data_IF_259419741001
#
_entry.id   IF_259419741001
#
_cell.length_a   1.000
_cell.length_b   1.000
_cell.length_c   1.000
_cell.angle_alpha   90.00
_cell.angle_beta   90.00
_cell.angle_gamma   90.00
#
_symmetry.space_group_name_H-M   'P 1'
#
loop_
_entity.id
_entity.type
_entity.pdbx_description
1 polymer ?
#
# COMPACT_ATOMS: atom_id res chain seq x y z
N UNK A 1 -40.70 17.15 16.38
CA UNK A 1 -40.93 15.81 16.59
C UNK A 1 -40.47 15.49 14.86
N UNK A 2 -38.60 15.29 15.07
CA UNK A 2 -38.25 14.35 14.82
C UNK A 2 -37.94 12.66 14.46
N UNK A 3 -37.15 12.47 13.76
CA UNK A 3 -36.69 11.06 13.19
C UNK A 3 -37.50 10.44 12.07
N UNK A 4 -37.11 10.25 10.90
CA UNK A 4 -35.40 9.94 10.83
C UNK A 4 -34.97 9.54 8.93
N UNK A 5 -34.09 9.47 8.69
CA UNK A 5 -33.72 8.75 7.17
C UNK A 5 -32.97 7.57 7.35
N UNK A 6 -34.09 6.48 6.89
CA UNK A 6 -33.55 5.10 6.60
C UNK A 6 -32.53 5.00 6.26
N UNK A 7 -31.37 4.46 6.77
CA UNK A 7 -29.69 4.18 6.24
C UNK A 7 -30.43 2.32 5.64
N UNK A 8 -30.11 2.00 4.80
CA UNK A 8 -30.02 0.77 4.33
C UNK A 8 -28.28 0.31 4.28
N UNK A 9 -28.38 -0.39 5.48
CA UNK A 9 -27.10 -1.36 5.55
C UNK A 9 -27.34 -2.67 5.24
N UNK A 10 -26.85 -2.93 3.89
CA UNK A 10 -26.71 -4.83 3.08
C UNK A 10 -25.19 -4.87 4.22
N UNK A 11 -25.77 -5.98 5.36
CA UNK A 11 -24.76 -6.51 5.51
C UNK A 11 -24.63 -7.67 5.09
N UNK A 12 -23.21 -8.14 4.07
CA UNK A 12 -22.74 -9.39 3.38
C UNK A 12 -22.71 -10.39 4.46
N UNK A 13 -23.33 -11.13 4.59
CA UNK A 13 -22.95 -12.55 5.39
C UNK A 13 -22.08 -13.14 5.01
N UNK A 14 -20.95 -13.25 5.77
CA UNK A 14 -19.45 -14.05 6.01
C UNK A 14 -19.76 -15.51 6.50
N UNK A 15 -20.16 -16.24 5.78
CA UNK A 15 -20.96 -17.58 5.59
C UNK A 15 -19.66 -18.24 6.18
N UNK A 16 -20.00 -18.96 7.31
CA UNK A 16 -19.08 -19.71 8.64
C UNK A 16 -18.94 -21.36 7.75
N UNK A 17 -18.65 -21.81 6.87
CA UNK A 17 -18.45 -22.95 6.31
C UNK A 17 -17.00 -22.87 5.56
N UNK A 18 -15.73 -22.77 6.30
CA UNK A 18 -14.43 -23.64 6.35
C UNK A 18 -13.80 -24.16 7.53
N UNK A 19 -14.37 -25.50 7.85
CA UNK A 19 -13.83 -26.39 8.67
C UNK A 19 -14.77 -27.82 8.03
N UNK A 20 -14.03 -28.41 7.20
CA UNK A 20 -13.76 -29.52 7.12
C UNK A 20 -12.21 -29.96 6.40
N UNK A 21 -11.55 -30.70 7.06
CA UNK A 21 -10.52 -31.38 7.05
C UNK A 21 -10.57 -32.63 5.77
N UNK A 22 -9.64 -32.31 4.82
CA UNK A 22 -9.56 -33.92 3.63
C UNK A 22 -8.87 -34.27 3.71
N UNK A 23 -8.90 -35.49 4.45
CA UNK A 23 -7.90 -36.62 4.06
C UNK A 23 -7.03 -36.79 2.90
N UNK A 24 -6.13 -37.29 2.77
CA UNK A 24 -5.29 -37.36 2.22
C UNK A 24 -5.10 -38.51 0.99
N UNK A 25 -4.92 -38.36 0.03
CA UNK A 25 -5.07 -39.10 -1.26
C UNK A 25 -4.69 -38.26 -2.61
N UNK A 26 -3.55 -38.43 -3.07
CA UNK A 26 -3.11 -38.44 -4.72
C UNK A 26 -4.40 -37.99 -5.90
N UNK A 27 -4.17 -36.76 -6.72
CA UNK A 27 -3.37 -37.09 -7.78
C UNK A 27 -3.10 -35.70 -7.95
N UNK A 28 -1.77 -35.29 -8.90
CA UNK A 28 -1.01 -34.44 -9.31
C UNK A 28 -2.21 -33.22 -10.29
N UNK A 29 -2.61 -32.26 -10.10
CA UNK A 29 -3.20 -31.29 -10.31
C UNK A 29 -2.37 -30.30 -9.59
N UNK A 30 -1.50 -29.77 -10.59
CA UNK A 30 -0.82 -28.27 -10.58
C UNK A 30 -1.88 -27.78 -10.29
N UNK A 31 -2.62 -26.82 -9.51
CA UNK A 31 -3.26 -25.49 -9.47
C UNK A 31 -2.43 -24.19 -10.32
N UNK A 32 -2.78 -24.40 -11.41
CA UNK A 32 -2.52 -23.01 -12.22
C UNK A 32 -3.28 -22.21 -12.05
N UNK A 33 -3.56 -20.96 -10.64
CA UNK A 33 -3.89 -19.68 -11.06
C UNK A 33 -3.54 -18.78 -11.75
N UNK A 34 -4.35 -17.87 -12.20
CA UNK A 34 -3.88 -17.74 -13.54
C UNK A 34 -4.68 -16.39 -14.00
N UNK A 35 -5.37 -15.54 -13.16
CA UNK A 35 -5.44 -13.90 -13.76
C UNK A 35 -4.98 -13.69 -12.67
N UNK A 36 -3.86 -12.22 -12.84
CA UNK A 36 -3.26 -11.31 -11.79
C UNK A 36 -3.80 -9.97 -12.60
N UNK A 37 -4.29 -9.17 -12.23
CA UNK A 37 -5.21 -7.85 -12.76
C UNK A 37 -3.83 -7.09 -11.57
N UNK A 38 -3.27 -6.35 -12.16
CA UNK A 38 -1.61 -5.18 -11.23
C UNK A 38 -2.54 -4.31 -11.53
N UNK A 39 -3.25 -3.59 -10.43
CA UNK A 39 -4.04 -1.77 -10.32
C UNK A 39 -2.32 -1.03 -9.68
N UNK A 40 -1.68 -0.26 -9.79
CA UNK A 40 -0.67 0.57 -9.18
C UNK A 40 -1.37 1.96 -9.46
N UNK A 41 -1.36 2.16 -8.20
CA UNK A 41 -1.88 3.74 -7.87
C UNK A 41 -0.33 4.08 -7.79
N UNK A 42 -0.23 5.31 -8.62
CA UNK A 42 1.24 5.80 -8.68
C UNK A 42 0.89 7.18 -8.82
N UNK A 43 1.60 8.41 -8.13
CA UNK A 43 1.48 9.48 -7.74
C UNK A 43 2.95 10.25 -8.79
N UNK A 44 2.41 11.07 -9.62
CA UNK A 44 3.33 11.28 -10.62
C UNK A 44 4.32 12.76 -10.09
N UNK A 45 5.37 12.66 -10.11
CA UNK A 45 6.13 14.27 -9.71
C UNK A 45 5.08 15.40 -9.53
N UNK A 46 5.64 16.40 -8.69
CA UNK A 46 5.07 17.75 -8.98
C UNK A 46 5.84 18.26 -9.88
N UNK A 47 5.15 18.92 -11.43
CA UNK A 47 5.97 19.62 -12.30
C UNK A 47 7.03 21.02 -11.90
N UNK A 48 6.66 21.68 -10.42
CA UNK A 48 7.16 22.53 -9.99
C UNK A 48 7.66 22.27 -9.03
N UNK A 49 8.19 21.33 -8.53
CA UNK A 49 8.81 20.99 -7.28
C UNK A 49 10.65 21.19 -7.65
N UNK A 50 10.96 21.72 -6.70
CA UNK A 50 12.60 21.82 -6.25
C UNK A 50 12.90 20.66 -5.76
N UNK A 51 13.53 19.75 -6.42
CA UNK A 51 13.94 18.12 -5.77
C UNK A 51 15.55 18.68 -5.64
N UNK A 52 16.24 18.32 -4.56
CA UNK A 52 17.65 18.61 -4.66
C UNK A 52 18.25 17.91 -5.11
N UNK A 53 19.12 18.09 -6.48
CA UNK A 53 20.06 17.74 -7.21
C UNK A 53 19.02 16.76 -8.21
N UNK A 54 18.45 17.17 -9.16
CA UNK A 54 18.12 16.18 -9.91
C UNK A 54 18.67 14.43 -10.29
N UNK A 55 19.84 14.41 -9.71
CA UNK A 55 20.31 12.94 -9.80
C UNK A 55 20.03 12.02 -8.54
N UNK A 56 19.69 12.75 -7.44
CA UNK A 56 19.83 12.16 -6.18
C UNK A 56 18.37 11.65 -6.01
N UNK A 57 17.08 12.73 -6.41
CA UNK A 57 16.00 12.53 -6.52
C UNK A 57 15.40 11.09 -7.43
N UNK A 58 16.32 11.28 -8.93
CA UNK A 58 16.14 10.08 -9.62
C UNK A 58 16.31 8.36 -9.05
N UNK A 59 17.69 8.84 -8.59
CA UNK A 59 18.30 7.40 -7.92
C UNK A 59 17.17 7.09 -6.31
N UNK A 60 16.70 7.82 -5.87
CA UNK A 60 15.80 7.89 -4.71
C UNK A 60 14.23 7.32 -5.22
N UNK A 61 14.20 7.85 -6.46
CA UNK A 61 12.69 7.05 -7.40
C UNK A 61 12.79 6.01 -7.84
N UNK A 62 14.00 5.88 -8.47
CA UNK A 62 14.24 4.27 -9.06
C UNK A 62 14.39 3.25 -7.46
N UNK A 63 14.62 3.89 -6.63
CA UNK A 63 14.83 2.77 -5.00
C UNK A 63 13.73 2.66 -4.78
N UNK A 64 12.96 3.30 -4.64
CA UNK A 64 11.11 3.23 -4.43
C UNK A 64 10.60 2.14 -5.37
N UNK A 65 11.27 2.83 -6.54
CA UNK A 65 9.88 1.54 -7.83
C UNK A 65 10.74 0.18 -7.89
N UNK A 66 12.19 -0.16 -7.80
CA UNK A 66 13.13 -1.09 -7.15
C UNK A 66 12.25 -2.18 -6.20
N UNK A 67 12.18 -1.17 -4.94
CA UNK A 67 11.82 -1.99 -3.52
C UNK A 67 10.02 -2.21 -3.59
N UNK A 68 9.23 -1.56 -4.63
CA UNK A 68 7.62 -1.86 -4.82
C UNK A 68 7.68 -3.41 -5.65
N UNK A 69 8.79 -3.08 -6.91
CA UNK A 69 8.37 -4.40 -7.28
C UNK A 69 8.95 -5.72 -6.94
N UNK A 70 10.10 -5.58 -5.96
CA UNK A 70 10.59 -6.61 -5.44
C UNK A 70 9.51 -6.85 -3.97
N UNK A 71 9.23 -6.08 -3.55
CA UNK A 71 7.77 -6.20 -2.31
C UNK A 71 6.90 -6.98 -2.43
N UNK A 72 6.06 -6.48 -3.33
CA UNK A 72 5.35 -7.07 -4.63
C UNK A 72 5.38 -8.78 -4.88
N UNK A 73 6.32 -8.72 -5.66
CA UNK A 73 7.18 -10.08 -6.18
C UNK A 73 7.00 -11.17 -4.67
N UNK A 74 7.76 -10.44 -3.11
CA UNK A 74 7.99 -11.15 -2.61
C UNK A 74 6.39 -11.58 -1.44
N UNK A 75 5.16 -10.57 -1.52
CA UNK A 75 4.37 -10.72 -1.31
C UNK A 75 3.14 -11.77 -2.61
N UNK A 76 3.36 -11.42 -3.48
CA UNK A 76 2.89 -12.95 -4.26
C UNK A 76 3.56 -14.36 -4.08
N UNK A 77 4.75 -14.25 -3.89
CA UNK A 77 5.40 -15.38 -3.94
C UNK A 77 4.81 -15.91 -2.39
N UNK A 78 4.89 -15.44 -1.51
CA UNK A 78 4.24 -15.72 -0.54
C UNK A 78 2.80 -15.74 0.07
N UNK A 79 2.01 -15.58 -0.23
CA UNK A 79 0.51 -15.33 -0.43
C UNK A 79 -0.41 -16.50 -0.84
N UNK A 80 -1.22 -17.39 -0.63
CA UNK A 80 -2.09 -18.32 -0.85
C UNK A 80 -2.57 -17.81 -1.90
N UNK A 81 -2.40 -19.16 -2.74
CA UNK A 81 -2.72 -19.50 -4.13
C UNK A 81 -4.25 -18.88 -4.30
N UNK A 82 -4.14 -17.72 -5.46
CA UNK A 82 -5.92 -17.38 -5.56
C UNK A 82 -6.09 -16.07 -4.32
N UNK A 83 -5.55 -15.77 -3.38
CA UNK A 83 -5.66 -14.43 -2.74
C UNK A 83 -5.25 -13.05 -3.39
N UNK A 84 -6.28 -12.07 -3.04
CA UNK A 84 -5.33 -10.43 -3.59
C UNK A 84 -4.53 -9.94 -2.83
N UNK A 85 -3.93 -9.47 -3.59
CA UNK A 85 -2.85 -8.63 -2.59
C UNK A 85 -2.85 -7.36 -2.87
N UNK A 86 -3.06 -6.59 -1.62
CA UNK A 86 -3.14 -5.00 -1.62
C UNK A 86 -1.88 -4.66 -0.74
N UNK A 87 -0.78 -3.55 -0.96
CA UNK A 87 0.07 -3.07 -0.48
C UNK A 87 0.39 -1.45 -0.64
N UNK A 88 1.04 -1.32 0.20
CA UNK A 88 1.72 0.47 -0.23
C UNK A 88 2.81 0.34 -0.43
N UNK A 89 3.75 -0.19 -1.18
CA UNK A 89 5.40 0.08 -1.11
C UNK A 89 6.03 1.33 -0.42
N UNK A 90 5.25 2.43 -1.10
CA UNK A 90 5.72 4.07 -0.07
C UNK A 90 5.53 3.77 1.19
N UNK A 91 4.45 3.09 2.22
CA UNK A 91 4.05 2.96 3.59
C UNK A 91 5.31 2.56 3.85
N UNK A 92 5.78 0.84 3.81
CA UNK A 92 6.63 0.38 4.12
C UNK A 92 7.60 1.19 4.37
N UNK A 93 8.07 2.04 2.66
CA UNK A 93 9.46 2.00 2.43
C UNK A 93 9.65 3.29 3.63
N UNK A 94 8.76 4.57 3.90
CA UNK A 94 8.78 5.44 4.61
C UNK A 94 8.88 4.80 6.03
N UNK A 95 8.51 3.74 6.26
CA UNK A 95 8.59 2.84 8.38
C UNK A 95 10.09 2.69 8.20
N UNK A 96 10.63 2.21 7.43
CA UNK A 96 11.79 1.72 6.93
C UNK A 96 12.92 2.62 6.86
N UNK A 97 12.67 3.91 6.58
CA UNK A 97 13.20 5.83 6.58
C UNK A 97 13.39 5.50 7.97
N UNK A 98 12.43 5.61 8.63
CA UNK A 98 12.41 6.72 10.20
C UNK A 98 13.32 5.06 11.06
N UNK A 99 12.91 4.32 10.87
CA UNK A 99 14.10 3.11 11.37
C UNK A 99 14.97 3.40 11.00
N UNK A 100 15.67 3.65 9.77
CA UNK A 100 17.28 3.57 9.19
C UNK A 100 18.00 4.99 9.81
N UNK A 101 17.02 5.79 9.98
CA UNK A 101 17.19 7.44 10.50
C UNK A 101 17.83 7.16 12.63
N UNK A 102 17.11 6.20 12.64
CA UNK A 102 17.78 5.79 14.11
C UNK A 102 18.53 4.83 14.49
N UNK A 103 18.47 3.89 13.31
CA UNK A 103 19.89 2.81 13.22
C UNK A 103 20.90 2.94 13.15
N UNK A 104 22.50 2.21 13.58
CA UNK A 104 23.91 2.08 13.73
C UNK A 104 24.54 1.09 13.08
N UNK A 105 24.99 0.76 12.55
CA UNK A 105 25.86 -0.69 12.46
C UNK A 105 25.30 -1.02 11.68
N UNK A 106 25.31 -2.94 11.47
CA UNK A 106 24.63 -3.53 10.95
C UNK A 106 23.31 -3.11 10.59
N UNK A 107 22.82 -2.95 12.10
CA UNK A 107 21.13 -2.85 11.59
C UNK A 107 20.92 -1.46 10.50
N UNK A 108 21.36 -0.26 10.49
CA UNK A 108 21.64 0.40 9.54
C UNK A 108 22.00 0.33 8.33
N UNK A 109 22.81 -0.65 8.45
CA UNK A 109 23.26 -1.44 6.84
C UNK A 109 22.14 -2.57 6.47
N UNK A 110 21.47 -3.16 7.01
CA UNK A 110 20.92 -4.19 6.49
C UNK A 110 19.64 -3.54 6.07
N UNK A 111 18.98 -2.15 6.47
CA UNK A 111 17.51 -1.36 6.24
C UNK A 111 17.90 -0.55 4.64
N UNK A 112 19.69 -0.10 4.92
CA UNK A 112 20.02 1.11 3.73
C UNK A 112 19.88 0.03 2.80
N UNK A 113 20.57 -1.32 2.97
CA UNK A 113 20.44 -2.41 1.63
C UNK A 113 19.23 -2.64 0.81
N UNK A 114 18.60 -3.05 1.94
CA UNK A 114 16.74 -3.16 1.58
C UNK A 114 16.50 -2.59 0.85
N UNK A 115 16.68 -0.89 1.48
CA UNK A 115 15.92 0.00 0.54
C UNK A 115 16.55 0.73 -0.97
N UNK A 116 18.04 -0.11 -1.16
CA UNK A 116 18.73 0.26 -2.01
C UNK A 116 19.19 1.68 -1.83
N UNK A 117 19.76 2.22 -0.78
CA UNK A 117 20.18 3.79 -0.84
C UNK A 117 21.82 3.80 0.28
N UNK A 118 21.44 2.79 0.55
CA UNK A 118 23.88 3.23 1.31
C UNK A 118 24.39 3.39 0.73
N UNK A 119 24.22 3.84 -0.78
CA UNK A 119 25.65 4.84 -1.32
C UNK A 119 25.43 5.94 -1.09
N UNK A 120 24.26 6.79 -0.29
CA UNK A 120 23.92 8.36 0.00
C UNK A 120 24.88 8.69 1.10
N UNK A 121 24.75 10.00 1.13
CA UNK A 121 25.12 10.41 2.99
C UNK A 121 23.47 10.06 3.29
N UNK A 122 23.73 9.88 4.56
CA UNK A 122 22.52 9.80 5.28
C UNK A 122 21.25 10.82 5.85
N UNK A 123 22.08 11.92 6.01
CA UNK A 123 21.53 13.28 6.54
C UNK A 123 20.68 14.06 5.28
N UNK A 124 21.15 13.87 4.16
CA UNK A 124 20.59 14.36 2.56
C UNK A 124 19.66 13.18 2.23
N UNK A 125 20.04 11.85 2.42
CA UNK A 125 18.70 11.41 1.65
C UNK A 125 17.70 11.34 2.70
N UNK A 126 17.46 10.96 4.05
CA UNK A 126 16.32 11.80 5.19
C UNK A 126 15.55 13.08 4.37
N UNK A 127 16.95 14.04 4.39
CA UNK A 127 16.43 15.73 3.27
C UNK A 127 15.07 15.11 2.67
N UNK A 128 15.99 14.57 1.16
CA UNK A 128 15.42 15.06 0.85
C UNK A 128 14.57 13.83 0.41
N UNK A 129 13.82 12.62 1.53
CA UNK A 129 13.15 11.61 1.40
C UNK A 129 11.65 12.62 2.21
N UNK A 130 12.21 13.01 3.14
CA UNK A 130 11.29 14.19 3.91
C UNK A 130 10.81 15.12 3.37
N UNK A 131 11.15 15.86 2.19
CA UNK A 131 10.69 16.66 1.38
C UNK A 131 9.77 16.20 0.45
N UNK A 132 10.02 15.05 -0.23
CA UNK A 132 9.23 13.88 -1.04
C UNK A 132 7.42 13.98 -0.23
N UNK A 133 8.05 13.39 1.12
CA UNK A 133 6.94 13.21 1.83
C UNK A 133 6.06 14.57 1.83
N UNK A 134 6.80 15.48 2.12
CA UNK A 134 5.81 16.94 2.43
C UNK A 134 5.07 17.14 1.45
N UNK A 135 6.06 17.13 0.19
CA UNK A 135 5.02 17.49 -1.21
C UNK A 135 4.06 16.31 -1.41
N UNK A 136 4.12 15.02 -0.97
CA UNK A 136 2.95 14.23 -1.15
C UNK A 136 1.60 14.61 0.07
N UNK A 137 1.82 15.16 1.09
CA UNK A 137 1.04 15.56 2.20
C UNK A 137 0.74 17.09 2.12
N UNK A 138 0.98 17.68 1.76
CA UNK A 138 1.23 19.28 1.16
C UNK A 138 0.53 19.81 -0.09
N UNK A 139 0.32 18.93 -1.03
CA UNK A 139 -0.46 18.85 -2.32
C UNK A 139 -2.09 18.82 -1.87
N UNK A 140 -2.39 20.15 -1.77
CA UNK A 140 -3.92 20.55 -1.32
C UNK A 140 -5.00 19.94 -2.80
N UNK A 141 -4.26 19.44 -4.01
CA UNK A 141 -5.18 18.77 -4.60
C UNK A 141 -5.70 17.24 -4.12
N UNK A 142 -4.47 16.52 -3.13
CA UNK A 142 -4.56 14.93 -2.95
C UNK A 142 -4.91 15.11 -1.80
N UNK A 143 -5.37 16.38 -0.47
CA UNK A 143 -5.41 16.40 0.43
C UNK A 143 -6.91 15.69 0.90
N UNK A 144 -7.96 15.58 -0.04
CA UNK A 144 -9.12 14.91 0.13
C UNK A 144 -9.35 13.36 0.05
N UNK A 145 -8.38 12.83 -0.80
CA UNK A 145 -7.94 11.85 -1.82
C UNK A 145 -7.18 10.48 -1.22
N UNK A 146 -5.87 11.10 -0.51
CA UNK A 146 -4.45 10.32 0.21
C UNK A 146 -4.64 11.07 1.74
N UNK A 147 -5.06 10.16 2.60
CA UNK A 147 -4.55 10.44 4.26
C UNK A 147 -3.24 9.23 4.11
N UNK A 148 -1.99 9.58 4.90
CA UNK A 148 -1.23 9.25 5.12
C UNK A 148 -0.73 9.58 6.81
N UNK A 149 -0.73 8.30 7.17
CA UNK A 149 -0.37 8.93 8.42
C UNK A 149 0.31 7.90 9.12
N UNK A 150 1.63 8.49 9.85
CA UNK A 150 2.54 7.59 10.60
C UNK A 150 2.93 7.98 11.92
N UNK A 151 2.89 7.07 13.05
CA UNK A 151 2.94 7.19 14.34
C UNK A 151 3.88 6.15 14.91
N UNK A 152 4.57 6.47 15.82
CA UNK A 152 5.74 6.21 16.43
C UNK A 152 5.71 5.95 17.98
N UNK A 153 5.05 5.29 18.75
CA UNK A 153 4.55 4.50 19.24
C UNK A 153 5.87 3.84 20.66
N UNK A 154 6.29 4.34 21.62
CA UNK A 154 7.57 3.88 22.08
C UNK A 154 6.80 3.41 23.31
N UNK A 155 7.27 2.73 24.63
CA UNK A 155 7.13 2.14 26.02
C UNK A 155 7.30 3.39 27.02
N UNK A 156 6.82 3.51 28.09
CA UNK A 156 6.70 4.67 28.17
C UNK A 156 8.16 4.58 29.32
N UNK A 157 8.78 5.68 29.52
CA UNK A 157 10.13 5.21 29.95
C UNK A 157 11.09 4.61 29.53
N UNK A 158 11.13 4.59 28.11
CA UNK A 158 12.24 3.81 27.46
C UNK A 158 12.49 5.49 26.59
N UNK A 159 13.54 5.70 27.31
CA UNK A 159 14.32 7.02 26.83
C UNK A 159 14.55 6.87 25.28
N UNK A 160 14.27 7.67 24.26
CA UNK A 160 14.86 7.90 23.04
C UNK A 160 15.85 9.36 23.05
N UNK A 161 16.59 9.70 21.75
CA UNK A 161 17.21 11.18 21.90
C UNK A 161 16.00 12.50 21.46
N UNK A 162 16.18 13.18 22.06
CA UNK A 162 15.51 14.69 21.60
C UNK A 162 15.83 14.60 19.64
N UNK A 163 17.02 14.73 19.32
CA UNK A 163 17.65 15.02 17.96
C UNK A 163 16.58 14.09 17.30
N UNK A 164 16.71 12.54 17.49
CA UNK A 164 15.79 11.27 16.71
C UNK A 164 14.03 11.73 17.02
N UNK A 165 13.63 12.31 17.85
CA UNK A 165 12.55 12.86 17.91
C UNK A 165 12.14 14.14 17.40
N UNK A 166 12.77 15.23 17.39
CA UNK A 166 12.71 16.48 16.19
C UNK A 166 12.91 15.85 14.97
N UNK A 167 13.44 15.26 14.51
CA UNK A 167 14.11 14.89 13.13
C UNK A 167 12.94 13.80 12.79
N UNK A 168 12.37 12.65 13.83
CA UNK A 168 10.71 11.72 13.24
C UNK A 168 9.75 13.23 12.87
N UNK A 169 9.23 14.28 13.61
CA UNK A 169 8.73 15.47 13.60
C UNK A 169 8.85 16.20 12.28
N UNK A 170 9.88 16.29 12.31
CA UNK A 170 10.15 17.32 10.91
C UNK A 170 10.09 17.19 9.89
N UNK A 171 10.88 15.25 9.65
CA UNK A 171 11.41 14.85 8.30
C UNK A 171 9.72 13.99 7.95
N UNK A 172 9.39 13.75 8.81
CA UNK A 172 8.58 12.28 8.75
C UNK A 172 6.92 13.13 8.51
N UNK A 173 7.22 14.11 9.30
CA UNK A 173 5.63 14.28 10.01
C UNK A 173 4.65 13.10 11.12
N UNK A 174 5.64 12.68 11.53
CA UNK A 174 5.72 11.20 12.62
C UNK A 174 4.86 12.16 13.80
N UNK A 175 3.27 11.20 14.24
CA UNK A 175 3.23 11.61 15.77
C UNK A 175 4.07 10.61 16.58
N UNK A 176 4.49 10.91 17.86
CA UNK A 176 5.14 10.17 18.72
C UNK A 176 3.94 10.54 19.97
N UNK A 177 4.16 9.26 20.62
CA UNK A 177 3.03 8.48 21.62
C UNK A 177 4.34 7.71 22.70
N UNK A 178 3.93 7.87 23.98
CA UNK A 178 4.21 7.34 24.93
C UNK A 178 2.93 6.19 25.23
N UNK A 179 3.45 4.75 25.18
CA UNK A 179 2.25 3.92 25.61
C UNK A 179 3.24 2.94 26.59
N UNK A 180 2.57 2.21 27.65
CA UNK A 180 2.88 0.87 28.29
C UNK A 180 2.33 -0.19 27.98
N UNK A 181 3.45 -0.76 27.26
CA UNK A 181 3.11 -1.90 26.19
C UNK A 181 3.51 -3.34 27.40
N UNK A 182 4.47 -3.13 28.32
CA UNK A 182 5.15 -3.78 29.48
C UNK A 182 3.60 -4.19 30.70
N UNK A 183 3.04 -2.88 31.19
CA UNK A 183 2.29 -3.11 32.12
C UNK A 183 0.60 -3.23 31.98
N UNK A 184 0.41 -2.08 30.65
CA UNK A 184 -0.64 -2.14 29.88
C UNK A 184 -0.82 -2.60 28.44
N UNK A 185 -0.62 -3.68 28.30
CA UNK A 185 -0.47 -4.11 26.65
C UNK A 185 -1.86 -3.76 26.09
N UNK A 186 -3.21 -4.14 26.76
CA UNK A 186 -4.41 -3.76 26.51
C UNK A 186 -4.88 -2.21 25.94
N UNK A 187 -3.93 -1.29 26.80
CA UNK A 187 -4.62 -0.05 26.76
C UNK A 187 -3.65 0.67 25.30
N UNK A 188 -2.39 -0.26 25.36
CA UNK A 188 -1.90 0.10 24.49
C UNK A 188 -2.36 -0.24 23.42
N UNK A 189 -2.92 -1.23 22.94
CA UNK A 189 -3.73 -2.04 21.78
C UNK A 189 -4.66 -0.60 21.65
N UNK A 190 -5.61 -0.31 22.33
CA UNK A 190 -6.23 0.61 22.07
C UNK A 190 -5.82 1.99 21.91
N UNK A 191 -4.59 2.45 22.75
CA UNK A 191 -4.14 3.61 22.10
C UNK A 191 -3.63 3.55 20.57
N UNK A 192 -3.10 2.49 20.07
CA UNK A 192 -3.25 2.55 18.75
C UNK A 192 -3.72 2.64 17.85
N UNK A 193 -4.81 1.78 18.07
CA UNK A 193 -6.28 1.95 17.56
C UNK A 193 -6.67 2.90 17.48
N UNK A 194 -6.65 3.81 18.05
CA UNK A 194 -7.50 4.62 18.11
C UNK A 194 -7.03 5.62 17.47
N UNK A 195 -5.82 5.92 18.01
CA UNK A 195 -4.86 6.66 16.97
C UNK A 195 -5.08 6.18 15.31
N UNK A 196 -4.80 5.12 14.96
CA UNK A 196 -5.24 4.91 13.42
C UNK A 196 -6.57 5.60 13.16
N UNK A 197 -7.59 5.10 14.21
CA UNK A 197 -9.02 5.54 13.27
C UNK A 197 -9.11 7.24 13.28
N UNK A 198 -8.85 8.17 14.42
CA UNK A 198 -8.65 8.82 14.12
C UNK A 198 -7.78 9.35 12.83
N UNK A 199 -6.81 9.00 12.58
CA UNK A 199 -5.77 9.53 11.56
C UNK A 199 -6.26 9.22 10.08
N UNK A 200 -7.30 7.97 10.05
CA UNK A 200 -8.18 7.76 9.01
C UNK A 200 -9.77 8.44 9.08
N UNK A 201 -9.96 8.91 9.88
CA UNK A 201 -11.18 9.62 9.87
C UNK A 201 -12.27 8.49 10.08
N UNK A 202 -12.11 7.70 10.73
CA UNK A 202 -12.85 6.21 10.77
C UNK A 202 -12.27 5.59 9.77
N UNK A 203 -11.71 5.54 8.71
CA UNK A 203 -11.82 4.62 7.75
C UNK A 203 -10.92 2.96 8.03
N UNK A 204 -10.29 3.08 8.54
CA UNK A 204 -9.82 1.96 9.14
C UNK A 204 -9.50 1.66 10.77
N UNK A 205 -10.41 1.00 11.51
CA UNK A 205 -11.08 1.11 12.80
C UNK A 205 -10.04 0.03 13.35
N UNK A 206 -8.97 -0.81 13.43
CA UNK A 206 -8.15 -1.34 13.67
C UNK A 206 -7.28 -1.71 13.02
N UNK A 207 -5.89 -1.79 13.13
CA UNK A 207 -4.41 -2.59 12.84
C UNK A 207 -4.33 -3.96 13.56
N UNK A 208 -4.36 -3.56 14.88
CA UNK A 208 -4.11 -4.81 16.37
C UNK A 208 -5.14 -5.22 16.36
N UNK A 209 -5.04 -6.60 16.25
CA UNK A 209 -6.10 -7.58 16.56
C UNK A 209 -5.87 -8.60 17.73
N UNK A 210 -4.63 -8.34 18.20
CA UNK A 210 -4.41 -8.97 19.39
C UNK A 210 -3.61 -7.64 20.38
N UNK A 211 -3.38 -8.07 21.34
CA UNK A 211 -2.69 -7.24 22.43
C UNK A 211 -1.18 -7.36 22.03
N UNK A 212 -0.27 -6.01 22.12
CA UNK A 212 1.10 -5.99 21.27
C UNK A 212 2.44 -7.14 22.62
N UNK A 213 3.27 -7.63 22.41
CA UNK A 213 4.15 -8.24 23.29
C UNK A 213 4.39 -7.15 24.52
N UNK A 214 4.46 -8.01 25.86
CA UNK A 214 5.20 -7.07 26.81
C UNK A 214 6.33 -6.60 27.07
N UNK A 215 7.04 -7.26 25.87
CA UNK A 215 8.43 -6.73 25.62
C UNK A 215 8.51 -5.69 24.67
N UNK A 216 7.62 -4.88 23.84
CA UNK A 216 7.88 -4.18 22.75
C UNK A 216 8.18 -3.00 23.59
N UNK A 217 9.21 -2.23 22.69
CA UNK A 217 9.87 -0.84 23.16
C UNK A 217 9.34 -0.26 22.09
N UNK A 218 9.32 -0.54 21.07
CA UNK A 218 8.92 0.67 19.86
C UNK A 218 7.98 -0.14 19.12
N UNK A 219 6.94 0.29 18.47
CA UNK A 219 5.95 0.49 17.62
C UNK A 219 5.87 1.74 16.80
N UNK A 220 6.28 1.05 15.29
CA UNK A 220 6.15 1.97 14.12
C UNK A 220 4.61 1.53 13.36
N UNK A 221 3.75 2.61 13.14
CA UNK A 221 2.56 2.32 12.03
C UNK A 221 2.77 3.19 11.54
N UNK A 222 1.90 2.66 10.27
CA UNK A 222 1.71 3.43 9.09
C UNK A 222 0.14 3.49 9.24
N UNK A 223 -0.89 3.84 8.83
CA UNK A 223 -2.12 4.10 8.22
C UNK A 223 -2.36 4.96 7.04
N UNK A 224 -2.48 4.21 5.82
CA UNK A 224 -2.67 4.53 4.99
C UNK A 224 -4.40 4.90 3.97
N UNK A 225 -5.14 5.47 3.70
CA UNK A 225 -6.14 5.75 2.73
C UNK A 225 -6.44 6.39 1.97
N UNK A 226 -6.54 5.65 0.66
CA UNK A 226 -6.63 6.46 -1.03
C UNK A 226 -8.48 6.26 -0.94
N UNK A 227 -8.70 7.16 -1.43
CA UNK A 227 -10.14 7.55 -2.26
C UNK A 227 -9.79 8.44 -2.97
N UNK A 228 -10.28 8.55 -4.46
CA UNK A 228 -10.62 9.51 -5.20
C UNK A 228 -11.47 8.72 -6.44
N UNK A 229 -11.82 10.06 -6.96
CA UNK A 229 -13.22 9.75 -8.33
C UNK A 229 -12.15 9.95 -9.45
N UNK A 230 -12.88 9.33 -10.39
CA UNK A 230 -11.88 9.10 -11.62
C UNK A 230 -12.14 10.70 -12.13
N UNK A 231 -11.34 10.65 -12.96
CA UNK A 231 -11.15 11.95 -13.90
C UNK A 231 -12.32 12.01 -15.05
N UNK A 232 -12.21 10.44 -15.53
CA UNK A 232 -14.05 10.19 -16.63
C UNK A 232 -14.56 9.25 -15.80
N UNK A 233 -15.37 9.40 -14.88
CA UNK A 233 -16.68 8.41 -14.07
C UNK A 233 -17.13 7.23 -15.12
N UNK A 234 -17.45 5.87 -14.11
CA UNK A 234 -18.32 5.58 -15.48
C UNK A 234 -19.72 5.60 -14.88
N UNK A 235 -20.58 5.35 -15.76
CA UNK A 235 -21.85 5.22 -15.89
C UNK A 235 -22.32 4.45 -15.00
N UNK A 236 -23.07 4.76 -13.76
CA UNK A 236 -23.46 3.62 -13.20
C UNK A 236 -24.85 2.62 -13.58
N UNK A 237 -25.37 3.26 -14.14
CA UNK A 237 -26.42 2.57 -14.86
C UNK A 237 -25.59 1.34 -16.09
N UNK A 238 -24.28 1.76 -16.62
CA UNK A 238 -23.54 1.12 -17.67
C UNK A 238 -23.04 -0.30 -16.87
N UNK A 239 -23.00 -0.28 -15.26
CA UNK A 239 -22.68 -1.37 -14.69
C UNK A 239 -23.56 -2.50 -14.45
N UNK A 240 -23.34 -3.35 -15.10
CA UNK A 240 -23.43 -5.28 -15.45
C UNK A 240 -23.82 -5.44 -13.97
N UNK A 241 -24.36 -5.43 -13.46
CA UNK A 241 -24.82 -6.50 -11.48
C UNK A 241 -24.02 -7.05 -11.80
N UNK A 242 -23.87 -8.61 -12.57
CA UNK A 242 -24.22 -10.00 -12.57
C UNK A 242 -23.16 -10.28 -13.63
N UNK A 243 -22.25 -9.30 -13.70
CA UNK A 243 -21.30 -10.07 -14.79
C UNK A 243 -20.31 -11.06 -14.49
N UNK A 244 -19.91 -12.02 -15.45
CA UNK A 244 -18.84 -13.03 -15.12
C UNK A 244 -17.28 -12.49 -14.84
N UNK A 245 -16.69 -12.70 -13.69
CA UNK A 245 -15.07 -12.81 -13.77
C UNK A 245 -14.47 -13.91 -13.47
N UNK A 246 -13.57 -14.26 -14.29
CA UNK A 246 -12.62 -15.52 -14.22
C UNK A 246 -11.55 -15.25 -13.47
N UNK A 247 -11.82 -15.97 -12.48
CA UNK A 247 -10.34 -16.30 -11.50
C UNK A 247 -9.47 -17.44 -12.16
N UNK A 248 -10.44 -18.61 -12.24
CA UNK A 248 -9.58 -19.58 -13.56
C UNK A 248 -10.06 -19.94 -14.58
N UNK A 249 -9.32 -20.35 -15.85
CA UNK A 249 -10.73 -20.66 -16.80
C UNK A 249 -11.59 -21.91 -16.42
N UNK A 250 -11.68 -22.27 -15.70
CA UNK A 250 -12.75 -23.17 -15.29
C UNK A 250 -13.54 -22.68 -13.83
N UNK A 251 -13.36 -21.49 -13.27
CA UNK A 251 -13.73 -20.83 -12.33
C UNK A 251 -13.84 -19.31 -12.56
N UNK A 252 -15.14 -19.26 -12.24
CA UNK A 252 -15.77 -17.74 -12.06
C UNK A 252 -16.73 -17.44 -11.24
N UNK A 253 -16.93 -16.37 -11.03
CA UNK A 253 -17.79 -15.20 -9.93
C UNK A 253 -18.34 -14.39 -10.75
N UNK A 254 -19.93 -14.18 -9.85
CA UNK A 254 -20.17 -13.05 -10.60
C UNK A 254 -19.87 -11.59 -10.13
N UNK A 255 -19.78 -10.46 -10.40
CA UNK A 255 -19.33 -9.65 -10.05
C UNK A 255 -19.81 -8.02 -10.52
N UNK A 256 -20.06 -6.99 -9.72
CA UNK A 256 -20.42 -5.71 -10.92
C UNK A 256 -19.16 -5.56 -11.64
N UNK A 257 -19.84 -5.10 -12.83
CA UNK A 257 -18.47 -4.98 -14.30
C UNK A 257 -18.97 -3.67 -14.79
N UNK A 258 -17.86 -2.74 -14.49
CA UNK A 258 -18.20 -1.31 -14.89
C UNK A 258 -17.69 -1.42 -16.36
N UNK A 259 -18.44 -0.44 -17.26
CA UNK A 259 -18.83 -0.46 -18.21
C UNK A 259 -18.47 1.21 -19.27
N UNK A 260 -18.05 1.41 -20.00
CA UNK A 260 -17.39 3.01 -20.41
C UNK A 260 -16.74 3.25 -21.64
N UNK A 261 -17.06 4.12 -22.31
CA UNK A 261 -15.89 4.53 -23.77
C UNK A 261 -15.47 5.79 -23.40
N UNK A 262 -13.71 6.14 -23.45
CA UNK A 262 -12.98 6.73 -23.06
C UNK A 262 -11.44 6.99 -23.52
N UNK A 263 -11.18 8.24 -23.55
CA UNK A 263 -9.72 8.25 -24.24
C UNK A 263 -8.75 8.49 -23.02
N UNK A 264 -7.93 7.16 -22.86
CA UNK A 264 -7.20 6.96 -22.27
C UNK A 264 -5.77 6.37 -22.50
N UNK A 265 -4.64 6.79 -22.32
CA UNK A 265 -3.42 6.04 -22.85
C UNK A 265 -3.25 4.23 -22.09
N UNK A 266 -3.16 3.72 -23.34
CA UNK A 266 -3.25 1.60 -23.55
C UNK A 266 -2.00 1.75 -24.37
N UNK A 267 -1.04 0.70 -23.79
CA UNK A 267 -0.31 0.31 -23.90
C UNK A 267 -0.07 -1.31 -24.41
N UNK A 268 0.24 -1.79 -25.50
CA UNK A 268 0.83 -2.99 -25.25
C UNK A 268 1.59 -3.74 -25.88
N UNK A 269 2.39 -4.87 -24.88
CA UNK A 269 4.04 -5.43 -25.18
C UNK A 269 3.79 -6.54 -25.27
N UNK A 270 4.00 -7.29 -26.68
CA UNK A 270 3.79 -8.59 -27.01
C UNK A 270 4.92 -9.45 -26.63
N UNK A 271 5.99 -8.62 -26.64
CA UNK A 271 7.02 -9.80 -25.26
C UNK A 271 6.91 -10.31 -24.19
N UNK A 272 5.68 -9.55 -23.45
CA UNK A 272 5.43 -9.72 -22.44
C UNK A 272 4.10 -9.95 -21.95
N UNK A 273 3.54 -10.04 -23.71
CA UNK A 273 1.96 -10.79 -23.57
C UNK A 273 0.96 -10.16 -22.71
N UNK A 274 1.01 -8.45 -22.59
CA UNK A 274 0.04 -8.29 -21.98
C UNK A 274 -0.08 -7.00 -22.52
N UNK A 275 -1.57 -6.29 -21.90
CA UNK A 275 -1.70 -4.76 -21.93
C UNK A 275 -1.41 -3.93 -20.70
N UNK A 276 -1.58 -2.48 -20.86
CA UNK A 276 -1.26 -1.69 -19.68
C UNK A 276 -1.93 -0.60 -19.86
N UNK A 277 -2.95 -0.17 -19.31
CA UNK A 277 -4.41 0.77 -19.32
C UNK A 277 -3.98 1.83 -18.38
N UNK A 278 -4.26 3.05 -18.82
CA UNK A 278 -4.07 4.92 -17.44
C UNK A 278 -5.45 4.68 -17.70
N UNK A 279 -5.89 4.71 -16.00
CA UNK A 279 -7.21 5.50 -15.60
C UNK A 279 -6.65 6.45 -14.87
N UNK A 280 -7.12 7.83 -15.07
CA UNK A 280 -6.56 8.85 -14.65
C UNK A 280 -7.56 9.64 -13.45
N UNK A 281 -7.04 9.60 -12.36
CA UNK A 281 -7.81 10.27 -11.25
C UNK A 281 -8.51 11.77 -11.48
N UNK A 282 -9.22 12.23 -10.86
CA UNK A 282 -9.59 14.03 -10.60
C UNK A 282 -8.01 14.46 -10.09
N UNK A 283 -7.57 14.49 -9.73
CA UNK A 283 -6.18 15.05 -9.22
C UNK A 283 -5.12 13.86 -10.19
N UNK A 284 -4.62 15.43 -10.89
CA UNK A 284 -3.83 15.38 -12.12
C UNK A 284 -2.45 14.73 -11.71
N UNK A 285 -2.04 14.60 -10.69
CA UNK A 285 -0.66 13.34 -10.63
C UNK A 285 -1.02 11.83 -10.05
N UNK A 286 -2.38 11.50 -10.31
CA UNK A 286 -2.74 10.41 -9.67
C UNK A 286 -3.34 9.71 -11.13
N UNK A 287 -2.80 8.29 -11.15
CA UNK A 287 -3.38 7.65 -11.93
C UNK A 287 -3.64 5.99 -11.23
N UNK A 288 -4.29 5.27 -11.70
CA UNK A 288 -4.59 4.24 -11.48
C UNK A 288 -3.72 3.08 -12.87
N UNK A 289 -3.03 2.13 -13.09
CA UNK A 289 -2.41 1.47 -14.12
C UNK A 289 -3.20 0.07 -14.07
N UNK A 290 -3.38 -0.15 -15.02
CA UNK A 290 -4.08 -1.86 -14.91
C UNK A 290 -3.46 -2.77 -15.93
N UNK A 291 -2.71 -3.77 -15.63
CA UNK A 291 -1.72 -4.74 -15.99
C UNK A 291 -2.96 -6.03 -16.26
N UNK A 292 -3.43 -5.73 -17.52
CA UNK A 292 -3.74 -7.35 -18.00
C UNK A 292 -2.95 -7.96 -18.82
N UNK A 293 -2.86 -9.62 -18.94
CA UNK A 293 -2.16 -10.55 -19.70
C UNK A 293 -3.01 -10.64 -20.69
N UNK A 294 -2.60 -10.84 -21.96
CA UNK A 294 -3.79 -11.53 -23.42
C UNK A 294 -4.24 -12.92 -22.69
N UNK A 295 -3.42 -13.38 -21.66
CA UNK A 295 -4.05 -15.09 -21.38
C UNK A 295 -4.65 -15.12 -20.34
N UNK A 296 -5.60 -15.88 -20.04
CA UNK A 296 -6.30 -16.51 -19.02
C UNK A 296 -5.28 -17.36 -18.36
N UNK A 297 -4.00 -17.33 -18.53
CA UNK A 297 -2.48 -18.23 -18.27
C UNK A 297 -1.70 -17.13 -17.40
N UNK A 298 -2.11 -16.28 -16.96
CA UNK A 298 -1.43 -15.60 -15.56
C UNK A 298 -0.48 -15.06 -15.66
N UNK A 299 -0.18 -14.22 -14.62
CA UNK A 299 1.49 -13.73 -13.98
C UNK A 299 2.72 -14.93 -13.68
N UNK A 300 2.18 -15.67 -14.08
CA UNK A 300 3.50 -16.47 -13.88
C UNK A 300 4.70 -16.43 -14.77
N UNK A 301 4.13 -15.92 -15.99
CA UNK A 301 4.94 -14.73 -17.23
C UNK A 301 5.94 -13.51 -16.74
N UNK A 302 4.88 -12.87 -16.17
CA UNK A 302 5.21 -11.66 -15.72
C UNK A 302 6.37 -11.32 -14.51
N UNK A 303 7.08 -11.32 -14.50
CA UNK A 303 8.57 -11.48 -13.65
C UNK A 303 9.12 -9.55 -13.60
N UNK A 304 9.38 -9.70 -12.05
CA UNK A 304 10.24 -8.20 -11.70
C UNK A 304 10.74 -7.65 -13.52
N UNK A 305 11.57 -8.38 -13.84
CA UNK A 305 11.84 -7.49 -15.14
C UNK A 305 10.73 -7.49 -16.50
N UNK A 306 9.62 -7.93 -16.57
CA UNK A 306 8.60 -8.06 -17.56
C UNK A 306 7.89 -6.79 -16.53
N UNK A 307 7.42 -6.73 -15.63
CA UNK A 307 6.85 -5.14 -14.91
C UNK A 307 7.91 -4.17 -14.37
N UNK A 308 8.56 -4.44 -14.54
CA UNK A 308 9.63 -3.04 -15.18
C UNK A 308 9.82 -2.41 -16.14
N UNK A 309 9.60 -3.28 -17.24
CA UNK A 309 9.94 -2.95 -18.93
C UNK A 309 8.28 -2.47 -19.03
N UNK A 310 7.37 -2.48 -18.15
CA UNK A 310 5.74 -2.19 -19.07
C UNK A 310 6.05 -0.81 -18.23
N UNK A 311 6.57 -0.94 -16.84
CA UNK A 311 6.28 0.68 -16.31
C UNK A 311 6.88 1.99 -16.46
#
# INVERSE_FOLDING_TARGET
MNLSPTTVQEEFPLDSEFQRNPSKENLGMIWNSNMLFVALILILPHANAEYPTGLMYEHLMNSILDFSITGFNLLVQNSPQQANVLYSPFSIYNLLMMAHLGSRGKTAQQICNTLGICHFNKTKIHEAFGQLCKDLTADNSLSNSLEIANGFFIQRGFNISRYYEYALKYLYSSTLAEVDFRNSSTSALIAVNSWVRQSTKGKIQAVLHKNPSQSTKIMIVNAVHFRSQWKWQFNPQATEPNGFFYITPHHRVQVPIMSGKMLVALGHNPSTGASILELPFVQPRISMFLVLPDSTRGYLQLNTTSLKNLI
#
